data_IF_197914835240
#
_entry.id   IF_197914835240
#
_cell.length_a   1.000
_cell.length_b   1.000
_cell.length_c   1.000
_cell.angle_alpha   90.00
_cell.angle_beta   90.00
_cell.angle_gamma   90.00
#
_symmetry.space_group_name_H-M   'P 1'
#
loop_
_entity.id
_entity.type
_entity.pdbx_description
1 polymer ?
#
# COMPACT_ATOMS: atom_id res chain seq x y z
N UNK A 1 -7.19 -38.85 0.31
CA UNK A 1 -6.77 -38.68 1.45
C UNK A 1 -7.01 -37.49 1.98
N UNK A 2 -7.58 -37.32 3.45
CA UNK A 2 -7.25 -35.69 3.78
C UNK A 2 -6.23 -35.48 4.39
N UNK A 3 -5.87 -34.04 3.65
CA UNK A 3 -4.32 -33.48 4.26
C UNK A 3 -4.61 -33.63 5.35
N UNK A 4 -2.60 -33.39 6.40
CA UNK A 4 -2.43 -33.30 7.37
C UNK A 4 -2.81 -31.82 7.65
N UNK A 5 -2.61 -31.76 9.11
CA UNK A 5 -2.17 -30.50 9.84
C UNK A 5 -1.40 -29.35 9.14
N UNK A 6 -0.05 -30.29 8.69
CA UNK A 6 0.95 -29.03 8.16
C UNK A 6 0.30 -28.64 6.91
N UNK A 7 -0.23 -29.36 6.13
CA UNK A 7 -0.54 -29.11 4.80
C UNK A 7 -1.87 -28.22 4.68
N UNK A 8 -2.68 -28.29 5.66
CA UNK A 8 -3.70 -27.31 6.02
C UNK A 8 -3.00 -25.92 6.46
N UNK A 9 -2.13 -26.24 7.24
CA UNK A 9 -1.67 -24.83 7.22
C UNK A 9 -0.97 -23.81 6.43
N UNK A 10 -0.16 -24.51 5.74
CA UNK A 10 0.74 -24.25 4.74
C UNK A 10 -0.24 -24.03 3.77
N UNK A 11 -1.78 -24.70 3.36
CA UNK A 11 -2.57 -23.60 2.48
C UNK A 11 -2.93 -22.21 2.97
N UNK A 12 -3.64 -22.57 4.21
CA UNK A 12 -3.47 -21.59 4.75
C UNK A 12 -3.01 -20.06 5.07
N UNK A 13 -1.63 -20.40 4.86
CA UNK A 13 -0.28 -19.46 4.92
C UNK A 13 -0.60 -18.68 3.53
N UNK A 14 -0.39 -19.81 2.32
CA UNK A 14 -0.43 -19.32 0.89
C UNK A 14 -1.69 -18.63 0.54
N UNK A 15 -3.00 -18.78 0.87
CA UNK A 15 -3.88 -18.13 0.49
C UNK A 15 -3.67 -16.66 1.21
N UNK A 16 -3.45 -16.27 2.70
CA UNK A 16 -2.78 -15.62 3.38
C UNK A 16 -2.08 -14.25 2.71
N UNK A 17 -0.80 -15.17 2.41
CA UNK A 17 0.18 -14.33 1.75
C UNK A 17 -0.50 -13.65 0.03
N UNK A 18 -1.49 -14.22 -0.27
CA UNK A 18 -2.17 -13.83 -1.49
C UNK A 18 -3.06 -12.80 -1.43
N UNK A 19 -3.11 -12.76 0.05
CA UNK A 19 -4.47 -11.40 0.23
C UNK A 19 -5.78 -12.05 0.05
N UNK A 20 -5.91 -13.55 -0.28
CA UNK A 20 -7.05 -14.08 -0.08
C UNK A 20 -7.94 -14.41 1.47
N UNK A 21 -7.99 -13.90 2.58
CA UNK A 21 -8.20 -14.11 3.71
C UNK A 21 -9.88 -14.66 3.44
N UNK A 22 -10.74 -14.36 2.52
CA UNK A 22 -12.21 -14.88 2.65
C UNK A 22 -12.12 -16.58 1.98
N UNK A 23 -11.43 -16.91 1.58
CA UNK A 23 -11.13 -18.12 1.16
C UNK A 23 -11.10 -19.33 2.29
N UNK A 24 -10.80 -18.68 3.35
CA UNK A 24 -10.93 -19.40 4.55
C UNK A 24 -12.09 -19.72 5.56
N UNK A 25 -12.22 -20.62 5.78
CA UNK A 25 -13.73 -21.08 6.71
C UNK A 25 -13.81 -19.75 7.89
N UNK A 26 -14.52 -19.16 8.16
CA UNK A 26 -15.40 -18.34 9.25
C UNK A 26 -14.68 -18.89 10.45
N UNK A 27 -14.26 -18.10 11.37
CA UNK A 27 -13.67 -18.50 12.58
C UNK A 27 -12.01 -18.97 12.66
N UNK A 28 -11.53 -19.30 11.36
CA UNK A 28 -9.98 -19.51 10.93
C UNK A 28 -9.03 -17.86 11.31
N UNK A 29 -10.11 -16.88 10.79
CA UNK A 29 -9.00 -15.52 10.80
C UNK A 29 -9.22 -15.33 12.20
N UNK A 30 -10.01 -15.70 13.32
CA UNK A 30 -9.90 -15.43 14.68
C UNK A 30 -9.03 -15.87 15.57
N UNK A 31 -8.60 -17.14 15.07
CA UNK A 31 -7.30 -17.86 15.39
C UNK A 31 -6.25 -17.62 15.40
N UNK A 32 -5.59 -17.14 16.49
CA UNK A 32 -3.78 -16.87 16.62
C UNK A 32 -4.07 -14.99 16.48
N UNK A 33 -5.09 -14.21 16.16
CA UNK A 33 -5.02 -12.95 15.82
C UNK A 33 -3.48 -12.28 16.82
N UNK A 34 -3.47 -12.56 18.12
CA UNK A 34 -2.17 -12.34 19.23
C UNK A 34 -0.84 -12.32 18.11
N UNK A 35 -0.39 -13.31 17.60
CA UNK A 35 0.90 -13.94 16.86
C UNK A 35 0.55 -13.25 15.18
N UNK A 36 -0.44 -13.29 15.02
CA UNK A 36 -0.70 -12.57 13.37
C UNK A 36 -0.46 -10.95 13.75
N UNK A 37 -0.80 -10.45 14.32
CA UNK A 37 -0.48 -9.00 14.38
C UNK A 37 1.40 -8.79 14.33
N UNK A 38 1.84 -9.81 15.18
CA UNK A 38 3.09 -8.94 15.82
C UNK A 38 4.01 -8.41 15.11
N UNK A 39 3.92 -8.97 13.84
CA UNK A 39 4.95 -7.87 12.46
C UNK A 39 4.27 -6.04 12.93
N UNK A 40 2.76 -6.23 12.88
CA UNK A 40 2.29 -4.62 12.64
C UNK A 40 2.78 -4.28 14.31
N UNK A 41 2.66 -4.90 15.02
CA UNK A 41 2.87 -4.01 16.38
C UNK A 41 4.55 -4.19 16.48
N UNK A 42 5.02 -5.11 15.89
CA UNK A 42 6.78 -4.48 16.42
C UNK A 42 6.84 -3.05 15.39
N UNK A 43 6.53 -2.96 14.23
CA UNK A 43 6.63 -1.70 13.46
C UNK A 43 5.74 -0.40 14.04
N UNK A 44 4.76 -1.05 14.22
CA UNK A 44 4.60 0.57 15.30
C UNK A 44 5.37 0.69 16.94
N UNK A 45 5.56 -0.37 17.39
CA UNK A 45 6.66 0.16 18.30
C UNK A 45 8.36 1.16 18.00
N UNK A 46 8.24 0.46 16.84
CA UNK A 46 10.05 1.21 15.89
C UNK A 46 9.19 2.75 16.28
N UNK A 47 8.08 3.19 15.41
CA UNK A 47 7.84 4.22 15.64
C UNK A 47 7.91 4.81 16.71
N UNK A 48 6.81 4.57 17.53
CA UNK A 48 7.34 5.01 18.93
C UNK A 48 8.56 5.05 19.30
N UNK A 49 8.98 4.21 19.41
CA UNK A 49 10.68 4.12 19.88
C UNK A 49 11.34 5.63 19.59
N UNK A 50 10.94 5.60 18.30
CA UNK A 50 11.48 6.89 17.30
C UNK A 50 11.07 8.46 17.84
N UNK A 51 9.74 8.24 18.47
CA UNK A 51 9.04 9.29 18.93
C UNK A 51 9.53 9.77 20.10
N UNK A 52 9.83 8.69 20.90
CA UNK A 52 10.71 8.80 22.20
C UNK A 52 12.34 9.39 22.17
N UNK A 53 12.64 9.12 21.10
CA UNK A 53 13.86 9.70 20.65
C UNK A 53 14.03 10.94 20.43
N UNK A 54 13.06 11.38 19.39
CA UNK A 54 13.15 12.65 18.93
C UNK A 54 12.62 13.55 20.27
N UNK A 55 11.73 13.54 21.12
CA UNK A 55 11.32 14.02 22.25
C UNK A 55 12.50 13.80 22.92
N UNK A 56 13.44 13.19 23.23
CA UNK A 56 14.34 13.16 24.30
C UNK A 56 15.44 13.90 24.09
N UNK A 57 15.88 14.07 22.77
CA UNK A 57 16.47 14.98 22.17
C UNK A 57 16.74 16.50 21.60
N UNK A 58 15.30 17.01 21.42
CA UNK A 58 14.57 18.15 20.74
C UNK A 58 14.02 18.81 21.93
N UNK A 59 13.40 18.05 22.91
CA UNK A 59 12.98 18.35 24.17
C UNK A 59 11.47 19.00 23.46
N UNK A 60 10.99 19.09 21.87
CA UNK A 60 10.38 18.99 21.35
C UNK A 60 9.09 17.95 20.95
N UNK A 61 7.94 18.70 21.58
CA UNK A 61 6.67 17.30 20.28
C UNK A 61 6.40 17.42 19.24
N UNK A 62 6.66 18.93 18.66
CA UNK A 62 6.49 19.77 17.22
C UNK A 62 7.94 20.17 16.45
N UNK A 63 7.53 19.66 15.24
CA UNK A 63 9.29 19.87 14.16
C UNK A 63 8.62 21.11 13.52
N UNK A 64 9.87 22.13 14.19
CA UNK A 64 9.30 23.91 12.86
C UNK A 64 10.63 23.74 12.59
N UNK A 65 10.83 23.53 11.39
CA UNK A 65 12.18 24.36 10.69
C UNK A 65 12.21 25.32 9.79
N UNK A 66 12.56 26.64 10.28
CA UNK A 66 12.51 28.06 9.76
C UNK A 66 14.12 27.59 9.04
N UNK A 67 14.52 28.05 7.75
CA UNK A 67 15.35 28.11 6.79
C UNK A 67 16.15 27.00 7.11
N UNK A 68 17.88 27.47 7.08
CA UNK A 68 18.37 26.60 6.57
C UNK A 68 19.03 25.27 8.17
N UNK A 69 18.56 23.74 7.95
CA UNK A 69 18.23 23.03 9.27
C UNK A 69 19.01 23.22 9.76
N UNK A 70 19.50 23.61 11.55
CA UNK A 70 20.38 23.27 12.28
C UNK A 70 20.91 21.36 12.26
N UNK A 71 22.47 20.97 13.04
CA UNK A 71 22.78 19.82 13.23
C UNK A 71 21.46 18.85 13.60
N UNK A 72 20.78 19.40 14.45
CA UNK A 72 19.46 18.68 15.10
C UNK A 72 18.35 18.62 14.60
N UNK A 73 17.85 19.55 13.58
CA UNK A 73 16.97 19.48 12.43
C UNK A 73 17.43 18.46 11.63
N UNK A 74 18.56 18.59 10.94
CA UNK A 74 19.13 17.57 10.29
C UNK A 74 19.08 16.32 11.16
N UNK A 75 18.86 15.97 12.13
CA UNK A 75 18.97 14.49 12.87
C UNK A 75 17.45 14.11 12.69
N UNK A 76 16.64 15.24 13.00
CA UNK A 76 15.36 15.18 13.24
C UNK A 76 14.56 14.56 11.71
N UNK A 77 14.94 15.19 10.53
CA UNK A 77 15.16 14.68 9.08
C UNK A 77 15.80 13.71 8.69
N UNK A 78 16.82 13.43 9.31
CA UNK A 78 17.17 11.65 8.75
C UNK A 78 16.37 10.95 9.42
N UNK A 79 15.82 11.05 11.21
CA UNK A 79 14.92 10.31 11.62
C UNK A 79 13.56 10.23 10.73
N UNK A 80 12.76 11.01 10.56
CA UNK A 80 11.72 11.32 9.82
C UNK A 80 11.85 10.20 8.59
N UNK A 81 12.89 10.15 7.64
CA UNK A 81 13.12 9.15 6.52
C UNK A 81 13.18 7.93 6.97
N UNK A 82 14.14 7.42 8.06
CA UNK A 82 14.64 6.38 8.69
C UNK A 82 13.38 5.94 9.43
N UNK A 83 12.63 6.61 9.96
CA UNK A 83 10.96 5.86 10.73
C UNK A 83 10.45 4.63 10.21
N UNK A 84 10.49 5.06 8.72
CA UNK A 84 9.46 4.17 8.00
C UNK A 84 10.00 2.89 7.47
N UNK A 85 11.45 3.00 6.98
CA UNK A 85 12.20 1.99 6.89
C UNK A 85 12.27 1.33 7.64
N UNK A 86 12.67 1.30 8.75
CA UNK A 86 13.04 0.91 9.79
C UNK A 86 12.20 0.29 10.17
N UNK A 87 10.76 0.54 10.62
CA UNK A 87 9.53 0.05 11.07
C UNK A 87 9.09 -0.97 10.24
N UNK A 88 9.03 -1.00 9.09
CA UNK A 88 9.32 -1.76 7.72
C UNK A 88 9.80 -2.97 8.20
N UNK A 89 11.23 -2.91 8.07
CA UNK A 89 12.34 -3.99 8.38
C UNK A 89 12.32 -4.42 9.39
N UNK A 90 11.88 -4.14 10.79
CA UNK A 90 11.32 -4.69 12.06
C UNK A 90 10.67 -5.52 11.74
N UNK A 91 9.35 -4.98 10.98
CA UNK A 91 7.59 -5.79 10.91
C UNK A 91 8.10 -6.89 10.14
N UNK A 92 9.27 -7.07 9.02
CA UNK A 92 9.34 -8.13 8.52
C UNK A 92 10.55 -9.01 8.89
N UNK A 93 11.30 -8.34 9.61
CA UNK A 93 11.86 -9.51 10.56
C UNK A 93 10.98 -10.53 11.54
N UNK A 94 10.33 -9.67 12.04
CA UNK A 94 9.15 -10.55 13.09
C UNK A 94 8.35 -11.43 11.98
N UNK A 95 8.27 -11.13 10.55
CA UNK A 95 7.31 -11.95 9.41
C UNK A 95 7.63 -13.00 9.27
N UNK A 96 9.31 -13.38 9.54
CA UNK A 96 10.18 -14.09 8.45
C UNK A 96 10.05 -15.11 9.91
N UNK A 97 9.78 -14.94 11.23
CA UNK A 97 10.03 -15.65 11.98
C UNK A 97 8.72 -16.59 12.36
N UNK A 98 9.03 -18.30 12.19
CA UNK A 98 7.88 -19.02 12.04
C UNK A 98 7.59 -19.57 13.19
N UNK A 99 8.49 -19.35 14.40
CA UNK A 99 7.98 -19.93 16.22
C UNK A 99 7.42 -19.10 16.41
N UNK A 100 5.71 -19.37 16.93
CA UNK A 100 4.73 -18.46 17.83
C UNK A 100 5.15 -17.66 18.92
N UNK A 101 6.05 -18.74 19.62
CA UNK A 101 6.80 -17.81 20.93
C UNK A 101 7.22 -16.29 20.54
N UNK A 102 7.88 -16.92 19.62
CA UNK A 102 8.94 -15.41 19.16
C UNK A 102 8.31 -14.58 19.09
N UNK A 103 7.21 -14.79 18.14
CA UNK A 103 5.94 -14.03 17.66
C UNK A 103 5.44 -13.06 18.91
N UNK A 104 4.88 -14.29 19.52
CA UNK A 104 4.20 -13.59 20.95
C UNK A 104 4.95 -13.00 22.01
N UNK A 105 6.11 -13.32 22.00
CA UNK A 105 7.42 -11.93 22.65
C UNK A 105 7.24 -10.91 22.28
N UNK A 106 7.41 -10.59 20.84
CA UNK A 106 7.94 -9.52 19.86
C UNK A 106 6.33 -9.11 20.51
N UNK A 107 5.22 -9.38 20.27
CA UNK A 107 4.24 -8.61 20.29
C UNK A 107 3.67 -8.20 21.41
N UNK A 108 4.12 -8.83 22.78
CA UNK A 108 4.10 -8.31 24.10
C UNK A 108 5.38 -7.16 24.41
N UNK A 109 6.78 -7.30 23.50
CA UNK A 109 7.43 -5.67 23.92
C UNK A 109 7.60 -4.91 23.47
N UNK A 110 6.42 -4.76 21.55
CA UNK A 110 5.78 -4.48 21.15
C UNK A 110 4.85 -2.96 21.77
N UNK A 111 4.12 -4.03 22.77
CA UNK A 111 3.47 -3.34 23.58
C UNK A 111 3.66 -2.60 24.92
N UNK A 112 4.63 -3.25 25.22
CA UNK A 112 5.56 -2.42 26.40
C UNK A 112 6.89 -1.17 25.80
N UNK A 113 6.88 -1.31 24.54
CA UNK A 113 7.59 -0.15 23.95
C UNK A 113 6.48 0.99 23.71
N UNK A 114 5.34 0.86 22.87
CA UNK A 114 4.13 1.76 22.89
C UNK A 114 3.61 2.61 24.01
N UNK A 115 3.64 1.53 25.65
CA UNK A 115 3.12 1.92 26.63
C UNK A 115 3.51 3.14 27.30
N UNK A 116 4.84 2.44 26.94
CA UNK A 116 6.42 3.54 27.29
C UNK A 116 6.23 4.88 26.58
N UNK A 117 6.02 4.85 25.46
CA UNK A 117 6.17 5.63 24.34
C UNK A 117 4.69 6.89 25.03
N UNK A 118 4.00 6.47 25.19
CA UNK A 118 2.60 7.10 25.32
C UNK A 118 2.79 8.00 26.80
N UNK A 119 4.47 7.33 27.61
CA UNK A 119 4.50 8.59 28.97
C UNK A 119 5.42 9.29 28.45
N UNK A 120 6.69 9.09 27.85
CA UNK A 120 7.67 9.30 28.00
C UNK A 120 8.21 10.40 26.29
N UNK A 121 6.88 9.86 24.90
CA UNK A 121 7.60 10.54 24.00
C UNK A 121 6.58 10.54 23.19
N UNK A 122 5.67 10.80 23.54
CA UNK A 122 3.92 10.50 22.72
C UNK A 122 4.10 11.76 21.90
N UNK A 123 3.21 12.29 20.66
CA UNK A 123 3.28 12.85 19.79
C UNK A 123 2.73 14.91 20.18
N UNK A 124 1.80 14.35 21.60
CA UNK A 124 1.54 15.56 21.95
C UNK A 124 1.73 15.63 23.46
N UNK A 125 1.70 16.98 24.06
CA UNK A 125 1.55 17.51 25.21
C UNK A 125 1.24 16.81 26.47
N UNK A 126 0.09 15.93 25.88
CA UNK A 126 -1.12 15.81 26.72
C UNK A 126 -0.95 13.99 26.68
N UNK A 127 -0.45 13.66 27.33
CA UNK A 127 -0.13 11.65 27.98
C UNK A 127 -1.68 11.55 27.69
N UNK A 128 -3.08 12.11 28.37
CA UNK A 128 -4.47 10.95 27.96
C UNK A 128 -4.49 10.65 25.98
N UNK A 129 -4.34 11.95 25.68
CA UNK A 129 -4.51 11.58 24.60
C UNK A 129 -3.66 11.08 23.79
N UNK A 130 -2.51 10.98 23.50
CA UNK A 130 -1.66 9.70 23.16
C UNK A 130 -2.07 8.48 23.94
N UNK A 131 -2.07 8.50 24.66
CA UNK A 131 -3.04 6.96 25.41
C UNK A 131 -4.18 6.07 24.34
N UNK A 132 -5.06 7.27 24.32
CA UNK A 132 -6.31 7.12 23.69
C UNK A 132 -5.69 6.39 22.10
N UNK A 133 -5.04 7.53 21.62
CA UNK A 133 -4.37 7.43 19.91
C UNK A 133 -3.78 6.14 19.81
N UNK A 134 -3.04 5.61 20.98
CA UNK A 134 -2.09 4.39 20.85
C UNK A 134 -3.41 3.27 21.20
N UNK A 135 -3.83 3.05 21.91
CA UNK A 135 -4.78 2.29 22.22
C UNK A 135 -6.08 2.01 20.52
N UNK A 136 -6.52 3.70 20.18
CA UNK A 136 -7.11 3.42 18.86
C UNK A 136 -5.79 2.62 17.80
N UNK A 137 -4.84 2.79 17.60
CA UNK A 137 -4.28 2.53 16.72
C UNK A 137 -4.06 0.78 17.08
N UNK A 138 -3.39 0.65 17.81
CA UNK A 138 -3.31 -0.74 18.03
C UNK A 138 -4.98 -1.59 18.18
N UNK A 139 -6.26 -1.21 18.46
CA UNK A 139 -7.40 -2.28 18.34
C UNK A 139 -7.26 -1.71 16.86
N UNK A 140 -6.84 -0.84 16.16
CA UNK A 140 -7.28 -1.09 14.70
C UNK A 140 -6.68 -1.88 14.00
N UNK A 141 -5.26 -2.04 13.93
CA UNK A 141 -4.04 -2.99 13.80
C UNK A 141 -5.00 -4.76 14.41
N UNK A 142 -5.16 -5.04 15.35
CA UNK A 142 -6.19 -6.01 15.94
C UNK A 142 -7.21 -6.54 14.77
N UNK A 143 -8.52 -5.34 14.91
CA UNK A 143 -9.71 -5.16 13.38
C UNK A 143 -8.71 -5.74 12.49
N UNK A 144 -7.87 -5.23 11.76
CA UNK A 144 -7.26 -5.38 10.37
C UNK A 144 -6.58 -6.67 10.43
N UNK A 145 -6.25 -7.12 11.40
CA UNK A 145 -5.76 -8.57 11.72
C UNK A 145 -6.61 -10.14 11.40
N UNK A 146 -7.77 -9.67 12.07
CA UNK A 146 -8.60 -10.20 12.85
C UNK A 146 -9.97 -10.45 11.35
N UNK A 147 -9.98 -9.46 10.65
CA UNK A 147 -10.72 -9.35 9.52
C UNK A 147 -10.04 -9.55 8.35
N UNK A 148 -8.64 -9.97 8.48
CA UNK A 148 -7.47 -10.25 7.50
C UNK A 148 -7.74 -9.39 6.21
N UNK A 149 -7.80 -8.13 6.89
CA UNK A 149 -7.41 -7.00 5.97
C UNK A 149 -5.74 -6.72 6.36
N UNK A 150 -5.34 -7.13 7.42
CA UNK A 150 -3.68 -7.18 6.77
C UNK A 150 -2.79 -7.59 6.34
N UNK A 151 -3.45 -8.90 5.90
CA UNK A 151 -3.31 -9.98 4.93
C UNK A 151 -3.08 -9.29 3.64
N UNK A 152 -4.15 -8.50 3.70
CA UNK A 152 -4.38 -7.73 1.99
C UNK A 152 -3.26 -6.26 1.99
N UNK A 153 -3.33 -6.13 2.97
CA UNK A 153 -2.09 -4.67 2.74
C UNK A 153 -0.91 -5.06 2.89
N UNK A 154 -0.73 -6.40 3.67
CA UNK A 154 0.92 -6.98 3.27
C UNK A 154 1.34 -7.26 2.36
N UNK A 155 0.65 -8.21 1.49
CA UNK A 155 0.30 -8.48 0.03
C UNK A 155 0.33 -7.51 -1.14
N UNK A 156 -0.40 -6.78 -0.37
CA UNK A 156 -0.15 -5.13 -1.61
C UNK A 156 1.07 -4.42 -1.56
N UNK A 157 1.73 -4.18 -0.42
CA UNK A 157 2.77 -3.71 -0.27
C UNK A 157 4.07 -4.33 -0.91
N UNK A 158 3.94 -6.00 -0.45
CA UNK A 158 5.03 -6.47 -1.46
C UNK A 158 4.72 -6.42 -2.60
N UNK A 159 3.55 -6.68 -3.01
CA UNK A 159 3.42 -6.03 -4.53
C UNK A 159 4.19 -4.59 -4.71
N UNK A 160 3.48 -3.52 -4.67
CA UNK A 160 4.13 -2.88 -5.12
C UNK A 160 5.93 -2.16 -4.61
N UNK A 161 6.14 -3.30 -3.87
CA UNK A 161 8.21 -3.15 -3.92
C UNK A 161 7.99 -4.02 -4.98
N UNK A 162 7.55 -4.67 -5.02
CA UNK A 162 8.26 -5.98 -6.68
C UNK A 162 7.51 -4.86 -7.65
N UNK A 163 6.81 -4.13 -7.86
CA UNK A 163 6.87 -3.33 -8.73
C UNK A 163 7.43 -2.36 -8.78
N UNK A 164 8.32 -1.83 -7.79
CA UNK A 164 9.52 -0.60 -7.86
C UNK A 164 11.11 -1.21 -8.27
N UNK A 165 10.87 -2.83 -8.05
CA UNK A 165 12.46 -3.17 -8.81
C UNK A 165 12.13 -3.12 -10.15
N UNK A 166 11.38 -3.18 -10.73
CA UNK A 166 11.12 -2.87 -12.49
C UNK A 166 10.88 -1.24 -12.88
N UNK A 167 11.59 -0.78 -12.05
CA UNK A 167 11.19 0.87 -12.37
C UNK A 167 11.97 0.92 -13.92
N UNK A 168 12.83 0.39 -14.37
CA UNK A 168 13.50 0.44 -15.97
C UNK A 168 12.46 0.29 -16.60
N UNK A 169 11.41 -0.82 -16.49
CA UNK A 169 10.62 -0.76 -18.03
C UNK A 169 9.45 0.14 -17.36
N UNK A 170 9.58 0.85 -16.36
CA UNK A 170 8.31 1.57 -16.09
C UNK A 170 8.61 2.98 -16.32
N UNK A 171 10.16 3.56 -16.43
CA UNK A 171 10.21 4.72 -17.26
C UNK A 171 9.74 4.67 -18.90
N UNK A 172 10.22 3.56 -19.65
CA UNK A 172 9.89 3.99 -20.81
C UNK A 172 7.98 3.54 -21.29
N UNK A 173 7.75 3.09 -20.18
CA UNK A 173 5.73 3.15 -20.30
C UNK A 173 5.66 4.69 -20.01
N UNK A 174 5.83 5.49 -19.37
CA UNK A 174 5.81 7.05 -18.78
C UNK A 174 6.37 7.80 -19.87
N UNK A 175 7.26 7.84 -20.21
CA UNK A 175 7.79 8.55 -21.40
C UNK A 175 7.26 9.22 -22.53
N UNK A 176 5.36 8.35 -22.94
CA UNK A 176 4.66 9.41 -23.63
C UNK A 176 4.24 10.65 -22.62
N UNK A 177 3.66 10.26 -21.73
CA UNK A 177 2.95 11.10 -20.60
C UNK A 177 3.96 12.01 -20.21
N UNK A 178 5.12 11.66 -19.86
CA UNK A 178 6.37 12.77 -19.50
C UNK A 178 6.61 13.85 -20.81
N UNK A 179 6.47 13.64 -21.85
CA UNK A 179 6.81 14.29 -22.88
C UNK A 179 5.06 15.30 -22.92
N UNK A 180 3.91 14.76 -22.35
CA UNK A 180 2.86 15.66 -22.71
C UNK A 180 3.15 16.50 -21.34
N UNK A 181 3.16 16.07 -20.01
CA UNK A 181 3.36 16.34 -18.62
C UNK A 181 4.78 17.20 -18.43
N UNK A 182 5.19 17.70 -19.39
CA UNK A 182 6.47 18.58 -19.48
C UNK A 182 5.74 19.56 -20.10
N UNK A 183 5.08 19.62 -20.60
CA UNK A 183 4.96 20.77 -21.56
C UNK A 183 3.65 21.17 -20.16
N UNK A 184 2.87 20.80 -19.66
CA UNK A 184 2.08 21.10 -18.58
C UNK A 184 3.03 21.89 -17.46
N UNK A 185 3.97 21.26 -17.10
CA UNK A 185 5.00 21.26 -15.86
C UNK A 185 4.97 23.13 -16.15
N UNK A 186 5.78 23.14 -17.51
CA UNK A 186 6.39 24.69 -18.24
C UNK A 186 5.35 25.91 -18.20
N UNK A 187 3.90 25.44 -18.00
CA UNK A 187 2.68 25.77 -18.05
C UNK A 187 2.64 27.30 -16.77
N UNK A 188 2.76 28.70 -16.71
CA UNK A 188 2.84 29.17 -16.14
C UNK A 188 1.27 29.62 -14.99
N UNK A 189 0.10 29.75 -15.71
CA UNK A 189 -1.11 29.21 -15.58
C UNK A 189 -1.41 28.22 -14.27
N UNK A 190 -0.41 26.98 -14.62
CA UNK A 190 -0.94 25.95 -14.02
C UNK A 190 0.21 26.09 -12.17
N UNK A 191 1.52 26.68 -12.53
CA UNK A 191 2.03 27.41 -11.49
C UNK A 191 1.24 28.08 -10.24
N UNK A 192 0.25 29.28 -11.12
CA UNK A 192 -0.19 30.05 -9.91
C UNK A 192 -1.39 29.99 -9.80
N UNK A 193 -1.95 28.35 -10.52
CA UNK A 193 -3.32 27.75 -9.92
C UNK A 193 -2.83 26.80 -8.35
N UNK A 194 -1.32 26.00 -8.31
CA UNK A 194 -0.98 25.65 -7.62
C UNK A 194 0.02 26.54 -6.37
N UNK A 195 0.52 27.48 -6.59
CA UNK A 195 0.38 28.70 -5.46
C UNK A 195 -1.05 28.95 -4.66
N UNK A 196 -1.61 29.62 -5.28
CA UNK A 196 -3.33 29.78 -4.71
C UNK A 196 -4.03 29.07 -4.16
N UNK A 197 -4.41 27.74 -4.75
CA UNK A 197 -5.00 26.97 -4.02
C UNK A 197 -4.70 26.00 -2.82
N UNK A 198 -5.56 25.93 -1.70
CA UNK A 198 -5.71 25.80 -0.44
C UNK A 198 -5.55 23.72 -0.73
N UNK A 199 -4.24 23.58 0.68
CA UNK A 199 -4.49 21.91 0.38
C UNK A 199 -5.91 21.34 0.64
N UNK A 200 -6.57 21.51 1.54
CA UNK A 200 -7.84 21.27 1.85
C UNK A 200 -8.55 21.16 0.14
N UNK A 201 -8.96 22.19 -0.57
CA UNK A 201 -9.23 21.93 -1.82
C UNK A 201 -8.36 21.00 -2.71
N UNK A 202 -7.16 20.76 -3.08
CA UNK A 202 -6.27 20.06 -3.79
C UNK A 202 -6.74 18.80 -3.16
N UNK A 203 -6.80 18.49 -1.82
CA UNK A 203 -7.00 17.07 -1.29
C UNK A 203 -8.85 16.42 -1.82
N UNK A 204 -9.42 17.22 -2.01
CA UNK A 204 -10.65 17.29 -2.94
C UNK A 204 -10.73 16.62 -3.87
N UNK A 205 -9.87 17.64 -5.03
CA UNK A 205 -9.43 17.75 -6.18
C UNK A 205 -8.59 16.18 -6.54
N UNK A 206 -7.67 16.04 -6.18
CA UNK A 206 -6.90 14.56 -6.05
C UNK A 206 -8.01 13.38 -5.76
N UNK A 207 -8.86 13.73 -4.65
CA UNK A 207 -9.82 12.58 -4.28
C UNK A 207 -11.16 12.54 -5.53
N UNK A 208 -11.31 13.57 -5.64
CA UNK A 208 -12.59 13.21 -6.80
C UNK A 208 -11.54 12.71 -8.37
N UNK A 209 -10.53 13.10 -8.90
CA UNK A 209 -10.19 12.75 -9.47
C UNK A 209 -9.36 11.23 -9.74
N UNK A 210 -8.76 10.35 -8.60
CA UNK A 210 -8.44 9.59 -7.71
C UNK A 210 -9.88 8.18 -7.88
N UNK A 211 -11.07 8.64 -7.21
CA UNK A 211 -12.64 8.25 -7.37
C UNK A 211 -12.78 7.56 -8.82
N UNK A 212 -13.09 8.76 -10.12
CA UNK A 212 -12.96 8.46 -11.16
C UNK A 212 -12.23 7.22 -11.85
N UNK A 213 -11.03 7.56 -11.68
CA UNK A 213 -9.68 6.70 -12.36
C UNK A 213 -10.34 5.72 -11.55
N UNK A 214 -10.38 5.37 -10.46
CA UNK A 214 -10.60 4.01 -9.45
C UNK A 214 -12.00 3.42 -10.12
N UNK A 215 -12.83 3.71 -10.40
CA UNK A 215 -14.36 3.52 -10.66
C UNK A 215 -14.37 2.87 -11.86
N UNK A 216 -13.52 3.63 -13.29
CA UNK A 216 -13.30 3.24 -14.41
C UNK A 216 -12.04 1.71 -14.75
N UNK A 217 -11.77 1.97 -13.60
CA UNK A 217 -10.18 0.66 -13.57
C UNK A 217 -11.12 -0.24 -12.88
N UNK A 218 -11.85 -0.37 -11.95
CA UNK A 218 -12.72 -1.45 -11.64
C UNK A 218 -13.76 -1.71 -12.29
N UNK A 219 -14.11 -1.03 -13.23
CA UNK A 219 -15.65 -0.94 -13.75
C UNK A 219 -15.37 -1.90 -15.15
N UNK A 220 -13.53 -1.88 -15.39
CA UNK A 220 -13.16 -2.51 -16.78
C UNK A 220 -12.96 -3.61 -16.48
N UNK A 221 -12.20 -4.02 -15.51
CA UNK A 221 -11.86 -5.31 -14.42
C UNK A 221 -13.03 -6.33 -14.34
N UNK A 222 -13.91 -5.70 -13.59
CA UNK A 222 -15.24 -6.88 -13.54
C UNK A 222 -15.70 -7.35 -14.67
N UNK A 223 -16.04 -6.47 -15.75
CA UNK A 223 -16.37 -6.82 -17.32
C UNK A 223 -15.61 -8.27 -17.57
N UNK A 224 -13.79 -8.15 -17.43
CA UNK A 224 -13.46 -9.55 -17.63
C UNK A 224 -13.13 -10.26 -16.69
N UNK A 225 -13.48 -9.87 -15.21
CA UNK A 225 -13.43 -10.98 -14.35
C UNK A 225 -14.96 -11.87 -14.45
N UNK A 226 -15.96 -11.23 -14.59
CA UNK A 226 -17.06 -11.80 -14.24
C UNK A 226 -17.50 -13.60 -15.21
N UNK A 227 -16.19 -13.11 -16.57
CA UNK A 227 -16.98 -14.80 -17.10
C UNK A 227 -16.10 -15.72 -16.46
N UNK A 228 -14.60 -15.29 -15.86
CA UNK A 228 -14.04 -15.89 -15.15
C UNK A 228 -14.45 -17.03 -14.20
N UNK A 229 -14.86 -15.95 -13.32
CA UNK A 229 -15.88 -16.29 -12.34
C UNK A 229 -17.07 -17.48 -11.80
N UNK A 230 -16.99 -17.89 -13.67
CA UNK A 230 -18.67 -18.68 -13.63
C UNK A 230 -18.09 -20.15 -13.25
N UNK A 231 -18.59 -20.96 -12.46
CA UNK A 231 -18.40 -22.18 -12.17
C UNK A 231 -18.00 -22.81 -13.41
N UNK A 232 -18.63 -22.41 -14.19
CA UNK A 232 -18.75 -23.55 -16.03
C UNK A 232 -17.05 -23.02 -16.46
N UNK A 233 -16.41 -22.27 -16.03
CA UNK A 233 -15.29 -21.49 -16.42
C UNK A 233 -14.47 -22.40 -15.93
N UNK A 234 -14.44 -23.94 -15.62
CA UNK A 234 -13.35 -24.59 -15.28
C UNK A 234 -12.67 -25.32 -16.28
N UNK A 235 -11.40 -25.00 -16.54
CA UNK A 235 -10.40 -26.05 -17.86
C UNK A 235 -9.80 -27.16 -17.11
N UNK A 236 -9.63 -28.39 -17.64
CA UNK A 236 -8.76 -29.59 -17.04
C UNK A 236 -7.52 -29.38 -17.13
N UNK A 237 -6.80 -28.05 -17.71
CA UNK A 237 -5.71 -27.17 -18.23
C UNK A 237 -4.78 -26.99 -16.63
N UNK A 238 -6.52 -26.23 -16.19
CA UNK A 238 -6.29 -25.64 -14.73
C UNK A 238 -5.30 -26.41 -13.76
N UNK A 239 -5.89 -27.93 -13.80
CA UNK A 239 -4.91 -28.38 -13.04
C UNK A 239 -3.25 -28.62 -12.77
N UNK A 240 -3.12 -28.63 -14.20
CA UNK A 240 -1.58 -28.72 -14.19
C UNK A 240 -0.58 -27.67 -13.40
N UNK A 241 -1.35 -26.19 -13.68
CA UNK A 241 -0.79 -24.89 -12.73
C UNK A 241 -0.48 -25.52 -11.64
N UNK A 242 -1.14 -26.10 -11.00
CA UNK A 242 -1.18 -26.43 -9.68
C UNK A 242 0.13 -27.68 -8.90
N UNK A 243 0.80 -27.94 -9.81
CA UNK A 243 1.87 -28.70 -9.72
C UNK A 243 3.09 -28.23 -8.56
N UNK A 244 3.75 -28.76 -7.74
CA UNK A 244 4.97 -27.64 -6.47
C UNK A 244 4.04 -27.06 -5.75
N UNK A 245 2.59 -26.54 -5.81
CA UNK A 245 1.43 -26.40 -4.36
C UNK A 245 1.09 -27.03 -3.25
N UNK A 246 1.17 -26.42 -2.47
CA UNK A 246 0.62 -27.72 -1.20
C UNK A 246 -1.16 -28.10 -1.88
N UNK A 247 -1.16 -27.80 -2.89
CA UNK A 247 -2.67 -28.27 -3.15
C UNK A 247 -2.67 -29.13 -4.65
N UNK A 248 -1.46 -30.19 -5.04
CA UNK A 248 -1.18 -30.84 -5.95
C UNK A 248 -2.04 -32.13 -5.36
N UNK A 249 -2.01 -32.26 -3.97
CA UNK A 249 -1.89 -33.86 -4.20
C UNK A 249 -4.05 -34.09 -3.45
N UNK A 250 -4.37 -33.03 -3.09
CA UNK A 250 -5.78 -32.69 -2.74
C UNK A 250 -6.94 -33.62 -3.94
N UNK A 251 -7.86 -33.82 -3.48
CA UNK A 251 -8.98 -34.42 -4.31
C UNK A 251 -9.64 -32.92 -5.13
N UNK A 252 -9.86 -33.47 -6.63
CA UNK A 252 -10.44 -32.46 -7.41
C UNK A 252 -12.00 -33.08 -7.75
N UNK A 253 -12.69 -31.48 -8.03
CA UNK A 253 -14.32 -31.89 -8.24
C UNK A 253 -14.27 -31.63 -9.60
N UNK A 254 -15.63 -32.19 -10.50
CA UNK A 254 -15.27 -31.59 -11.78
C UNK A 254 -16.09 -30.17 -12.06
N UNK A 255 -16.85 -29.76 -11.39
CA UNK A 255 -17.50 -28.27 -11.58
C UNK A 255 -16.96 -27.45 -10.01
N UNK A 256 -16.58 -26.39 -10.72
CA UNK A 256 -16.03 -25.28 -8.87
C UNK A 256 -17.35 -24.72 -8.44
N UNK A 257 -17.14 -24.94 -6.70
CA UNK A 257 -18.53 -24.82 -6.00
C UNK A 257 -18.36 -23.42 -6.08
N UNK A 258 -19.82 -22.69 -6.14
CA UNK A 258 -19.54 -21.25 -6.51
C UNK A 258 -19.16 -20.77 -4.83
N UNK A 259 -18.37 -19.16 -5.78
CA UNK A 259 -17.99 -18.46 -5.26
C UNK A 259 -19.34 -17.82 -3.95
N UNK A 260 -18.78 -17.44 -2.42
CA UNK A 260 -20.11 -16.60 -1.96
C UNK A 260 -19.97 -15.14 -2.42
N UNK A 261 -20.52 -14.47 -1.89
CA UNK A 261 -20.46 -13.00 -2.14
C UNK A 261 -19.09 -12.32 -1.44
N UNK A 262 -19.04 -12.81 -0.50
CA UNK A 262 -17.84 -12.26 0.55
C UNK A 262 -16.76 -12.58 -0.35
N UNK A 263 -16.42 -13.88 -0.85
CA UNK A 263 -15.21 -14.47 -2.03
C UNK A 263 -15.63 -13.50 -2.53
N UNK A 264 -16.08 -13.45 -4.13
CA UNK A 264 -16.11 -12.53 -4.99
C UNK A 264 -15.98 -11.33 -5.23
N UNK A 265 -16.22 -10.23 -3.69
CA UNK A 265 -15.56 -9.42 -3.24
C UNK A 265 -14.47 -9.15 -3.19
N UNK A 266 -13.82 -10.04 -2.79
CA UNK A 266 -12.29 -10.17 -2.22
C UNK A 266 -11.58 -10.53 -2.91
N UNK A 267 -12.08 -11.55 -3.79
CA UNK A 267 -11.11 -11.44 -5.23
C UNK A 267 -10.63 -10.14 -5.64
N UNK A 268 -12.38 -10.19 -6.20
CA UNK A 268 -12.30 -7.99 -6.94
C UNK A 268 -11.69 -7.52 -6.17
N UNK A 269 -11.56 -7.52 -5.30
CA UNK A 269 -10.88 -6.43 -4.84
C UNK A 269 -9.63 -6.38 -4.49
N UNK A 270 -9.11 -7.71 -4.56
CA UNK A 270 -7.55 -8.10 -4.21
C UNK A 270 -6.90 -7.37 -5.95
N UNK A 271 -7.53 -7.80 -6.69
CA UNK A 271 -6.96 -7.44 -8.39
C UNK A 271 -7.36 -6.24 -8.47
N UNK A 272 -8.20 -5.73 -8.00
CA UNK A 272 -8.70 -4.17 -8.16
C UNK A 272 -7.30 -3.07 -7.57
N UNK A 273 -7.16 -3.75 -6.17
CA UNK A 273 -6.33 -3.14 -5.48
C UNK A 273 -4.63 -3.30 -6.24
N UNK A 274 -4.09 -4.26 -6.92
CA UNK A 274 -3.07 -4.69 -7.53
C UNK A 274 -3.01 -3.84 -8.43
N UNK A 275 -4.01 -3.76 -9.23
CA UNK A 275 -4.04 -2.57 -10.74
C UNK A 275 -3.95 -1.21 -9.95
N UNK A 276 -4.63 -0.63 -9.30
CA UNK A 276 -4.25 0.42 -8.27
C UNK A 276 -3.14 0.07 -8.18
N UNK A 277 -2.46 -0.33 -7.46
CA UNK A 277 -1.25 -0.21 -6.63
C UNK A 277 -0.12 -0.33 -8.01
N UNK A 278 -0.04 -0.65 -8.88
CA UNK A 278 0.53 -0.84 -10.05
C UNK A 278 1.01 0.42 -10.85
N UNK A 279 -0.94 0.67 -10.97
CA UNK A 279 -0.94 2.36 -11.67
C UNK A 279 -0.14 3.40 -10.89
N UNK A 280 -0.61 3.10 -9.33
CA UNK A 280 -0.28 4.23 -8.45
C UNK A 280 1.23 4.30 -8.85
N UNK A 281 2.08 3.39 -8.83
CA UNK A 281 3.28 3.26 -8.16
C UNK A 281 4.01 3.93 -9.35
N UNK A 282 3.51 3.52 -10.97
CA UNK A 282 4.25 4.43 -11.84
C UNK A 282 4.15 5.96 -12.01
N UNK A 283 2.63 6.52 -11.63
CA UNK A 283 2.15 7.70 -11.50
C UNK A 283 3.04 8.61 -10.53
N UNK A 284 3.77 7.95 -8.76
CA UNK A 284 4.23 8.65 -8.09
C UNK A 284 5.84 8.34 -8.52
N UNK A 285 5.79 7.27 -9.30
CA UNK A 285 7.56 7.43 -9.48
C UNK A 285 7.68 8.75 -10.67
N UNK A 286 6.86 8.50 -11.56
CA UNK A 286 6.69 9.64 -12.52
C UNK A 286 6.54 11.26 -12.07
N UNK A 287 5.82 11.08 -10.99
CA UNK A 287 5.56 12.34 -9.95
C UNK A 287 6.70 12.84 -9.31
N UNK A 288 7.96 11.76 -8.74
CA UNK A 288 9.17 11.85 -7.73
C UNK A 288 9.85 12.31 -8.94
N UNK A 289 10.17 12.21 -10.41
CA UNK A 289 10.92 12.65 -11.39
C UNK A 289 10.67 14.10 -11.61
N UNK A 290 9.21 14.35 -11.87
CA UNK A 290 9.54 16.23 -11.79
C UNK A 290 9.19 16.74 -11.07
N UNK A 291 9.16 16.16 -9.57
CA UNK A 291 9.37 16.84 -8.13
C UNK A 291 11.76 17.34 -8.06
N UNK A 292 12.33 15.97 -8.75
CA UNK A 292 13.51 15.83 -8.78
C UNK A 292 13.59 17.23 -9.78
N UNK A 293 13.51 16.95 -11.02
CA UNK A 293 13.74 18.02 -12.00
C UNK A 293 13.14 18.72 -11.50
N UNK A 294 12.10 19.91 -10.99
CA UNK A 294 11.67 20.61 -11.02
C UNK A 294 12.57 21.46 -9.48
N UNK A 295 12.83 20.66 -8.71
CA UNK A 295 14.37 21.06 -7.47
C UNK A 295 15.77 21.67 -8.32
N UNK A 296 16.08 20.71 -9.40
CA UNK A 296 17.42 20.69 -10.20
C UNK A 296 16.75 22.25 -11.10
N UNK A 297 15.68 22.56 -12.01
CA UNK A 297 15.36 23.53 -12.37
C UNK A 297 14.84 24.73 -12.01
N UNK A 298 14.23 24.63 -11.37
CA UNK A 298 13.49 26.12 -11.10
C UNK A 298 14.20 26.41 -10.17
N UNK A 299 14.77 28.11 -10.29
CA UNK A 299 15.29 29.20 -9.15
C UNK A 299 14.80 29.61 -8.63
N UNK A 300 15.10 30.28 -7.54
CA UNK A 300 13.89 30.95 -7.00
C UNK A 300 13.64 32.03 -7.61
N UNK A 301 14.26 32.68 -8.61
CA UNK A 301 13.93 33.90 -9.55
C UNK A 301 12.79 33.67 -10.38
N UNK A 302 13.00 32.16 -10.89
CA UNK A 302 11.96 31.48 -11.87
C UNK A 302 10.96 31.12 -11.02
N UNK A 303 10.68 30.40 -10.08
CA UNK A 303 9.59 30.86 -8.73
C UNK A 303 8.88 31.62 -9.28
N UNK A 304 9.35 32.81 -8.28
CA UNK A 304 8.40 33.92 -8.25
C UNK A 304 8.14 34.65 -9.59
N UNK A 305 9.03 34.12 -10.78
CA UNK A 305 7.73 34.82 -11.97
C UNK A 305 6.93 33.80 -11.98
N UNK A 306 6.91 32.59 -11.84
CA UNK A 306 5.69 31.55 -11.98
C UNK A 306 4.24 31.55 -11.31
N UNK A 307 4.98 32.01 -10.04
CA UNK A 307 4.16 31.92 -8.89
C UNK A 307 3.18 33.80 -8.27
N UNK A 308 3.53 34.66 -9.09
CA UNK A 308 3.44 35.86 -9.03
C UNK A 308 3.96 36.36 -7.16
N UNK A 309 4.96 35.80 -7.10
CA UNK A 309 5.69 36.22 -5.32
C UNK A 309 5.09 34.96 -4.57
N UNK A 310 4.26 34.32 -5.07
CA UNK A 310 3.81 33.14 -3.81
C UNK A 310 5.03 32.91 -2.98
N UNK A 311 4.36 31.97 -1.74
CA UNK A 311 5.55 32.00 -0.77
C UNK A 311 6.43 31.14 -1.02
N UNK A 312 7.57 30.87 -0.59
CA UNK A 312 9.30 30.35 -1.16
C UNK A 312 8.73 28.93 -0.41
N UNK A 313 8.23 28.76 0.38
CA UNK A 313 8.35 27.56 1.66
C UNK A 313 6.94 26.65 1.27
N UNK A 314 7.15 25.71 1.36
CA UNK A 314 5.85 24.68 1.88
C UNK A 314 5.78 24.21 3.02
N UNK A 315 4.77 23.56 3.57
CA UNK A 315 4.29 22.61 4.69
C UNK A 315 3.84 21.79 4.39
N UNK A 316 3.93 21.34 5.21
CA UNK A 316 3.47 19.63 4.88
C UNK A 316 3.01 18.97 6.27
N UNK A 317 1.57 18.65 6.73
CA UNK A 317 1.17 18.46 7.81
C UNK A 317 1.57 18.89 9.21
N UNK A 318 1.09 20.21 8.92
CA UNK A 318 1.92 21.42 9.81
C UNK A 318 3.36 21.63 10.68
N UNK A 319 4.26 20.83 9.21
CA UNK A 319 5.90 21.04 9.45
C UNK A 319 6.48 21.77 7.87
N UNK A 320 7.13 22.93 8.20
CA UNK A 320 7.75 23.45 7.07
C UNK A 320 8.95 23.16 6.89
N UNK A 321 8.98 22.40 5.45
CA UNK A 321 9.80 21.95 4.39
C UNK A 321 10.29 22.71 3.62
N UNK A 322 11.51 22.86 3.47
CA UNK A 322 12.47 23.55 2.25
C UNK A 322 12.23 23.08 0.64
N UNK A 323 10.53 22.65 0.51
CA UNK A 323 10.27 22.38 -0.85
C UNK A 323 9.35 23.65 -1.24
N UNK A 324 9.24 23.95 -2.33
CA UNK A 324 8.45 25.35 -2.80
C UNK A 324 7.17 24.87 -2.62
N UNK A 325 5.77 25.01 -2.04
CA UNK A 325 4.45 24.52 -1.80
C UNK A 325 4.13 24.64 -3.32
N UNK A 326 4.58 25.45 -3.99
CA UNK A 326 3.47 25.38 -5.06
C UNK A 326 4.16 24.07 -6.44
N UNK A 327 5.44 23.51 -6.40
CA UNK A 327 6.14 22.73 -6.57
C UNK A 327 5.70 21.22 -5.94
N UNK A 328 5.34 21.27 -4.91
CA UNK A 328 4.69 19.94 -4.50
C UNK A 328 3.17 19.98 -5.28
N UNK A 329 2.39 20.84 -5.07
CA UNK A 329 1.02 20.91 -5.82
C UNK A 329 0.81 20.45 -7.52
N UNK A 330 1.76 21.00 -8.14
CA UNK A 330 2.31 20.81 -8.98
C UNK A 330 2.69 19.21 -9.23
N UNK A 331 3.06 18.94 -8.91
CA UNK A 331 3.76 17.08 -8.88
C UNK A 331 2.51 16.73 -8.31
N UNK A 332 1.91 16.93 -7.18
CA UNK A 332 0.88 16.27 -6.92
C UNK A 332 -0.26 16.17 -8.26
N UNK A 333 -0.14 17.24 -8.90
CA UNK A 333 -1.67 17.50 -9.70
C UNK A 333 -1.27 16.36 -10.75
N UNK A 334 0.10 16.55 -11.62
CA UNK A 334 0.57 15.61 -12.15
C UNK A 334 0.73 14.57 -12.26
N UNK A 335 1.04 13.72 -11.02
CA UNK A 335 0.54 12.55 -10.52
C UNK A 335 -0.51 11.57 -10.45
N UNK A 336 -1.78 13.06 -9.99
CA UNK A 336 -2.82 12.14 -10.43
C UNK A 336 -3.51 12.34 -11.58
N UNK A 337 -3.00 12.92 -12.66
CA UNK A 337 -3.50 12.93 -14.16
C UNK A 337 -2.86 11.82 -14.56
N UNK A 338 -1.41 11.96 -14.48
CA UNK A 338 -0.24 10.31 -14.69
C UNK A 338 -1.57 9.08 -14.17
N UNK A 339 -1.99 9.08 -13.52
CA UNK A 339 -2.55 7.86 -12.37
C UNK A 339 -3.89 7.83 -13.38
N UNK A 340 -4.76 8.25 -13.60
CA UNK A 340 -5.93 8.38 -14.43
C UNK A 340 -5.82 8.33 -16.11
N UNK A 341 -4.59 8.94 -16.33
CA UNK A 341 -4.34 8.36 -18.16
C UNK A 341 -3.50 7.12 -18.07
N UNK A 342 -3.18 6.68 -16.82
CA UNK A 342 -2.85 5.17 -17.49
C UNK A 342 -3.56 4.35 -16.94
N UNK A 343 -4.41 4.39 -15.86
CA UNK A 343 -6.31 3.97 -15.48
C UNK A 343 -7.16 3.48 -16.81
N UNK A 344 -6.97 4.72 -17.73
CA UNK A 344 -7.90 4.90 -18.67
C UNK A 344 -7.42 3.60 -19.44
N UNK A 345 -5.89 4.03 -20.04
CA UNK A 345 -5.09 3.05 -20.61
C UNK A 345 -4.78 1.72 -20.89
N UNK A 346 -4.94 1.44 -18.91
CA UNK A 346 -4.75 -0.13 -18.64
C UNK A 346 -6.43 -0.77 -19.16
N UNK A 347 -7.69 -0.39 -19.45
CA UNK A 347 -8.15 -1.08 -19.77
C UNK A 347 -8.93 -0.89 -21.62
N UNK A 348 -8.26 0.18 -22.08
CA UNK A 348 -8.44 0.49 -23.87
C UNK A 348 -7.47 0.38 -24.38
N UNK A 349 -6.42 0.20 -24.13
CA UNK A 349 -4.88 -0.25 -24.81
C UNK A 349 -4.36 -2.32 -25.11
N UNK A 350 -4.71 -2.08 -26.09
CA UNK A 350 -4.72 -4.13 -26.20
C UNK A 350 -3.03 -4.77 -25.25
N UNK A 351 -2.55 -3.35 -25.65
CA UNK A 351 -0.73 -3.86 -25.12
C UNK A 351 -0.44 -3.40 -24.55
N UNK A 352 -1.25 -2.82 -23.70
CA UNK A 352 -0.79 -2.35 -21.98
C UNK A 352 -1.74 -2.79 -21.13
N UNK A 353 -2.83 -3.99 -21.78
CA UNK A 353 -3.65 -5.11 -21.16
C UNK A 353 -2.86 -6.42 -20.90
N UNK A 354 -1.95 -6.77 -21.75
CA UNK A 354 -1.09 -7.81 -22.24
C UNK A 354 -0.16 -8.25 -21.12
N UNK A 355 0.37 -6.68 -20.81
CA UNK A 355 1.63 -6.43 -20.35
C UNK A 355 0.90 -6.42 -18.30
N UNK A 356 -0.35 -5.99 -18.41
CA UNK A 356 -0.23 -5.26 -16.63
C UNK A 356 -1.85 -6.24 -16.27
N UNK A 357 -2.72 -6.71 -17.14
CA UNK A 357 -4.27 -7.30 -16.86
C UNK A 357 -3.32 -8.66 -16.26
N UNK A 358 -3.54 -9.37 -17.71
CA UNK A 358 -3.82 -10.45 -18.34
C UNK A 358 -2.89 -11.01 -17.04
N UNK A 359 -1.73 -11.25 -16.56
CA UNK A 359 -1.01 -11.81 -16.03
C UNK A 359 -1.58 -12.08 -14.34
N UNK A 360 -2.61 -10.81 -13.57
CA UNK A 360 -3.21 -11.24 -12.55
C UNK A 360 -4.18 -11.68 -12.77
N UNK A 361 -4.59 -11.73 -13.73
CA UNK A 361 -5.95 -12.79 -14.36
C UNK A 361 -5.64 -14.84 -14.37
N UNK A 362 -4.42 -14.43 -14.96
CA UNK A 362 -3.89 -15.72 -14.86
C UNK A 362 -3.93 -16.54 -13.15
N UNK A 363 -3.09 -15.42 -12.39
CA UNK A 363 -2.60 -15.98 -10.81
C UNK A 363 -4.25 -16.07 -10.06
N UNK A 364 -5.37 -15.14 -10.68
CA UNK A 364 -6.18 -15.60 -10.13
C UNK A 364 -6.88 -17.11 -10.88
N UNK A 365 -6.89 -17.40 -11.67
CA UNK A 365 -7.22 -18.87 -12.09
C UNK A 365 -6.63 -19.88 -11.39
N UNK A 366 -5.36 -19.84 -11.28
CA UNK A 366 -4.88 -20.58 -10.29
C UNK A 366 -5.77 -21.04 -8.98
N UNK A 367 -5.67 -19.14 -8.81
CA UNK A 367 -5.56 -19.47 -7.15
C UNK A 367 -7.42 -20.05 -6.74
N UNK A 368 -7.99 -19.49 -7.98
CA UNK A 368 -9.61 -20.52 -7.99
C UNK A 368 -9.94 -21.60 -8.03
N UNK A 369 -8.54 -22.24 -8.66
CA UNK A 369 -8.38 -23.93 -8.68
C UNK A 369 -7.88 -23.93 -7.05
N UNK A 370 -6.86 -23.86 -6.72
CA UNK A 370 -6.66 -24.27 -5.53
C UNK A 370 -7.36 -23.91 -4.32
N UNK A 371 -8.56 -22.66 -4.80
CA UNK A 371 -9.50 -22.79 -3.40
C UNK A 371 -10.45 -23.98 -3.25
N UNK A 372 -10.61 -24.31 -4.77
CA UNK A 372 -11.51 -25.67 -5.15
C UNK A 372 -11.40 -26.62 -4.61
N UNK A 373 -9.87 -27.01 -4.97
CA UNK A 373 -9.07 -28.16 -4.11
C UNK A 373 -9.08 -28.07 -2.40
N UNK A 374 -8.82 -26.80 -1.97
CA UNK A 374 -9.00 -27.23 -0.78
C UNK A 374 -9.85 -26.85 0.37
N UNK A 375 -10.95 -26.19 -0.50
CA UNK A 375 -12.71 -26.48 -0.24
C UNK A 375 -13.29 -27.78 0.18
N UNK A 376 -12.98 -28.72 -1.20
CA UNK A 376 -12.91 -30.10 -1.42
C UNK A 376 -12.50 -31.01 -0.45
N UNK A 377 -11.20 -30.82 0.28
CA UNK A 377 -9.95 -31.47 1.01
C UNK A 377 -10.52 -31.26 2.27
N UNK A 378 -11.62 -29.79 2.72
CA UNK A 378 -11.42 -29.48 4.07
C UNK A 378 -13.21 -29.83 3.77
N UNK A 379 -13.68 -29.87 3.50
CA UNK A 379 -15.47 -29.91 2.76
C UNK A 379 -15.87 -31.59 3.57
N UNK A 380 -15.06 -32.22 4.16
CA UNK A 380 -15.18 -34.16 4.09
C UNK A 380 -14.88 -33.99 5.54
N UNK A 381 -14.90 -32.68 6.59
CA UNK A 381 -14.86 -32.36 8.01
C UNK A 381 -15.88 -31.24 8.48
#
# INVERSE_FOLDING_TARGET
MNPTYEQRLAGERWFLHRGLPAVLRPGTLMRRVWTRSAPALAGFAVVMAWSILIVALTGKHTIDIDGAPTRTEWFVLAALVLVLPSAGFVGWLVSRTTDLRVRGAASAASLAVVALAGVFGGPSAAISFDMIVNVAVITAIFLCTATGIGSILGWALQMTLDNLVSIGGMLSRALPVMLLTVLAFFNGPIWTMASTVSRGRLWLALLFLFLIAVAFLVSGLLGRVRPILDPGAKAEEDAQKLVGTPFESMPDRPRRVPLSTAERANVVFVLALSQIAQVLTVAVATGMLFLLFGLLLISPAMLAALTDGGPADGQFLTMTLPIPQALMHVTMFLSALTFMYLAARAINDAEYRHQSVDPLIEDLRLTLVARDRYRTATAAR
#
